data_IF_273072848195
#
_entry.id   IF_273072848195
#
_cell.length_a   1.000
_cell.length_b   1.000
_cell.length_c   1.000
_cell.angle_alpha   90.00
_cell.angle_beta   90.00
_cell.angle_gamma   90.00
#
_symmetry.space_group_name_H-M   'P 1'
#
loop_
_entity.id
_entity.type
_entity.pdbx_description
1 polymer ?
#
# COMPACT_ATOMS: atom_id res chain seq x y z
N UNK A 1 62.75 -22.54 -28.79
CA UNK A 1 62.61 -23.61 -27.23
C UNK A 1 62.18 -22.96 -26.02
N UNK A 2 60.52 -23.58 -25.55
CA UNK A 2 60.09 -24.70 -25.45
C UNK A 2 58.51 -24.65 -25.26
N UNK A 3 58.18 -25.15 -26.22
CA UNK A 3 57.03 -25.55 -26.79
C UNK A 3 56.49 -26.77 -25.44
N UNK A 4 54.98 -26.35 -25.27
CA UNK A 4 54.18 -27.33 -24.56
C UNK A 4 54.92 -28.20 -23.25
N UNK A 5 54.13 -27.15 -21.80
CA UNK A 5 53.88 -28.11 -21.11
C UNK A 5 52.56 -27.84 -20.58
N UNK A 6 51.91 -28.88 -20.10
CA UNK A 6 50.65 -28.76 -19.36
C UNK A 6 49.07 -27.79 -20.56
N UNK A 7 48.76 -28.43 -21.30
CA UNK A 7 47.00 -29.22 -21.19
C UNK A 7 46.80 -29.27 -19.94
N UNK A 8 46.19 -29.40 -18.83
CA UNK A 8 45.39 -30.15 -17.98
C UNK A 8 44.42 -29.20 -17.41
N UNK A 9 42.83 -28.82 -17.67
CA UNK A 9 42.43 -28.29 -16.57
C UNK A 9 40.79 -27.63 -17.72
N UNK A 10 40.44 -28.88 -18.51
CA UNK A 10 39.30 -29.07 -18.65
C UNK A 10 38.42 -28.73 -17.93
N UNK A 11 37.42 -28.09 -17.69
CA UNK A 11 36.11 -28.46 -17.08
C UNK A 11 35.96 -27.71 -16.35
N UNK A 12 34.37 -27.18 -16.01
CA UNK A 12 33.78 -26.94 -14.61
C UNK A 12 34.29 -25.53 -13.58
N UNK A 13 33.41 -24.48 -14.07
CA UNK A 13 32.94 -23.75 -12.97
C UNK A 13 31.59 -22.49 -13.74
N UNK A 14 30.79 -22.91 -14.51
CA UNK A 14 29.70 -23.38 -13.92
C UNK A 14 28.88 -21.40 -14.18
N UNK A 15 28.00 -21.62 -15.24
CA UNK A 15 27.35 -20.51 -16.10
C UNK A 15 26.15 -20.27 -14.79
N UNK A 16 26.62 -19.03 -13.98
CA UNK A 16 25.61 -18.31 -13.36
C UNK A 16 24.54 -18.56 -14.32
N UNK A 17 23.62 -19.11 -14.37
CA UNK A 17 22.37 -19.41 -15.08
C UNK A 17 21.16 -18.21 -13.36
N UNK A 18 20.86 -17.38 -13.35
CA UNK A 18 19.99 -16.38 -12.22
C UNK A 18 18.40 -17.03 -12.67
N UNK A 19 18.04 -17.68 -12.52
CA UNK A 19 16.56 -18.24 -12.47
C UNK A 19 16.14 -17.47 -11.75
N UNK A 20 15.50 -16.23 -12.06
CA UNK A 20 14.64 -15.49 -11.43
C UNK A 20 13.10 -16.28 -11.77
N UNK A 21 12.57 -17.13 -10.76
CA UNK A 21 11.45 -17.83 -9.87
C UNK A 21 10.08 -16.31 -9.96
N UNK A 22 10.15 -15.53 -10.81
CA UNK A 22 8.37 -15.12 -10.55
C UNK A 22 7.61 -16.57 -10.69
N UNK A 23 7.30 -16.16 -8.86
CA UNK A 23 5.67 -16.49 -8.52
C UNK A 23 4.69 -15.93 -9.01
N UNK A 24 4.15 -16.28 -9.75
CA UNK A 24 2.85 -15.41 -9.60
C UNK A 24 2.65 -15.45 -8.56
N UNK A 25 2.23 -14.01 -7.96
CA UNK A 25 1.58 -13.55 -6.88
C UNK A 25 -0.13 -14.31 -7.06
N UNK A 26 -0.14 -15.04 -6.32
CA UNK A 26 -1.68 -15.26 -5.88
C UNK A 26 -2.92 -13.92 -6.88
N UNK A 27 -3.39 -13.76 -7.35
CA UNK A 27 -4.35 -12.54 -7.54
C UNK A 27 -5.42 -13.26 -6.49
N UNK A 28 -5.36 -12.26 -5.18
CA UNK A 28 -6.50 -12.12 -4.45
C UNK A 28 -7.23 -11.98 -5.19
N UNK A 29 -8.46 -12.43 -5.14
CA UNK A 29 -9.96 -11.66 -6.04
C UNK A 29 -9.94 -10.21 -5.39
N UNK A 30 -9.72 -9.89 -6.50
CA UNK A 30 -10.17 -8.18 -6.47
C UNK A 30 -11.87 -8.29 -6.51
N UNK A 31 -12.51 -8.44 -5.41
CA UNK A 31 -13.56 -8.30 -5.08
C UNK A 31 -14.04 -6.78 -5.31
N UNK A 32 -14.52 -6.51 -6.85
CA UNK A 32 -15.36 -5.23 -7.69
C UNK A 32 -16.27 -5.36 -7.04
N UNK A 33 -16.89 -4.60 -6.37
CA UNK A 33 -17.97 -4.28 -6.44
C UNK A 33 -18.86 -3.79 -7.25
N UNK A 34 -20.24 -4.56 -7.45
CA UNK A 34 -20.77 -4.08 -9.09
C UNK A 34 -22.31 -2.71 -8.86
N UNK A 35 -22.44 -2.36 -9.80
CA UNK A 35 -23.46 -0.97 -9.13
C UNK A 35 -24.80 -1.70 -9.04
N UNK A 36 -24.66 -3.15 -8.29
CA UNK A 36 -26.19 -3.86 -8.23
C UNK A 36 -25.56 -4.21 -6.22
N UNK A 37 -24.46 -4.24 -5.97
CA UNK A 37 -24.17 -4.80 -4.78
C UNK A 37 -24.32 -3.71 -3.93
N UNK A 38 -25.81 -3.25 -3.14
CA UNK A 38 -25.67 -3.17 -2.20
C UNK A 38 -24.79 -2.53 -0.77
N UNK A 39 -24.40 -1.53 -0.52
CA UNK A 39 -22.92 -0.95 -0.25
C UNK A 39 -23.14 -1.56 0.96
N UNK A 40 -22.23 -2.74 1.49
CA UNK A 40 -22.63 -3.16 3.03
C UNK A 40 -21.94 -2.35 4.10
N UNK A 41 -22.93 -1.79 5.07
CA UNK A 41 -22.86 -0.91 6.07
C UNK A 41 -21.33 -1.55 6.94
N UNK A 42 -21.22 -2.75 6.68
CA UNK A 42 -20.46 -3.18 7.74
C UNK A 42 -18.77 -2.43 7.01
N UNK A 43 -18.51 -2.29 6.06
CA UNK A 43 -17.48 -1.96 5.57
C UNK A 43 -17.60 -0.23 5.17
N UNK A 44 -18.64 0.40 6.07
CA UNK A 44 -18.51 1.89 5.78
C UNK A 44 -17.88 2.33 7.39
N UNK A 45 -17.15 3.43 6.72
CA UNK A 45 -16.05 4.04 7.86
C UNK A 45 -16.80 5.36 8.11
N UNK A 46 -16.08 5.34 9.66
CA UNK A 46 -16.82 6.50 10.75
C UNK A 46 -16.41 7.69 10.47
N UNK A 47 -16.50 8.56 9.71
CA UNK A 47 -15.82 10.47 9.28
C UNK A 47 -16.42 10.62 10.34
N UNK A 48 -15.19 11.66 11.16
CA UNK A 48 -15.21 13.09 11.45
C UNK A 48 -14.95 14.13 11.52
N UNK A 49 -15.06 14.75 11.85
CA UNK A 49 -15.07 16.39 11.37
C UNK A 49 -13.88 16.92 11.98
N UNK A 50 -12.64 17.44 11.56
CA UNK A 50 -11.77 18.19 12.60
C UNK A 50 -11.38 19.82 12.07
N UNK A 51 -11.11 20.41 12.90
CA UNK A 51 -11.07 21.58 12.43
C UNK A 51 -9.47 21.70 12.49
N UNK A 52 -9.03 22.86 11.39
CA UNK A 52 -7.31 23.71 11.88
C UNK A 52 -7.38 24.81 11.51
N UNK A 53 -7.19 25.56 13.41
CA UNK A 53 -6.72 27.01 13.25
C UNK A 53 -5.55 27.67 12.60
N UNK A 54 -4.51 26.77 12.46
CA UNK A 54 -3.31 27.31 11.35
C UNK A 54 -4.34 27.46 9.80
N UNK A 55 -5.07 26.14 9.06
CA UNK A 55 -5.57 26.40 8.13
C UNK A 55 -6.99 27.50 7.74
N UNK A 56 -6.92 27.50 9.32
CA UNK A 56 -8.90 28.52 9.33
C UNK A 56 -10.05 27.55 8.50
N UNK A 57 -9.52 25.93 8.33
CA UNK A 57 -10.43 25.42 7.46
C UNK A 57 -11.03 23.88 8.11
N UNK A 58 -12.12 23.52 8.10
CA UNK A 58 -12.49 22.09 7.97
C UNK A 58 -12.15 21.21 7.32
N UNK A 59 -11.85 19.96 7.83
CA UNK A 59 -11.39 18.63 6.97
C UNK A 59 -12.40 17.75 7.64
N UNK A 60 -12.36 16.89 6.16
CA UNK A 60 -13.66 15.58 6.97
C UNK A 60 -12.61 14.23 6.44
N UNK A 61 -12.75 13.37 7.52
CA UNK A 61 -11.79 12.42 7.43
C UNK A 61 -11.89 10.97 8.80
N UNK A 62 -11.56 9.76 8.26
CA UNK A 62 -11.26 9.16 9.32
C UNK A 62 -10.53 9.57 10.92
N UNK A 63 -10.56 9.33 11.95
CA UNK A 63 -9.44 9.69 12.91
C UNK A 63 -8.68 9.05 13.02
N UNK A 64 -7.76 8.21 12.10
CA UNK A 64 -6.20 7.62 12.01
C UNK A 64 -5.90 8.86 10.57
N UNK A 65 -6.63 9.26 10.53
CA UNK A 65 -5.99 10.46 9.47
C UNK A 65 -5.55 11.84 10.09
N UNK A 66 -6.80 12.13 10.68
CA UNK A 66 -6.14 13.49 11.83
C UNK A 66 -5.28 13.39 12.76
N UNK A 67 -5.34 11.95 13.22
CA UNK A 67 -4.03 11.72 13.91
C UNK A 67 -2.62 11.15 13.49
N UNK A 68 -2.40 11.23 12.40
CA UNK A 68 -1.41 11.14 11.29
C UNK A 68 -0.93 12.33 11.31
N UNK A 69 -2.47 13.07 10.71
CA UNK A 69 -1.69 14.35 10.83
C UNK A 69 -1.01 15.58 12.04
N UNK A 70 -1.97 15.18 13.29
CA UNK A 70 -1.69 15.45 14.41
C UNK A 70 0.04 15.07 14.87
N UNK A 71 -0.06 14.05 15.06
CA UNK A 71 1.70 13.38 14.92
C UNK A 71 2.55 13.82 13.72
N UNK A 72 2.45 14.30 12.35
CA UNK A 72 2.98 14.73 11.89
C UNK A 72 3.52 16.79 11.80
N UNK A 73 2.62 16.98 13.16
CA UNK A 73 2.69 18.52 13.34
C UNK A 73 1.51 19.94 13.56
N UNK A 74 0.56 18.55 12.97
CA UNK A 74 -0.28 19.45 12.21
C UNK A 74 -1.43 19.89 13.57
N UNK A 75 -2.42 21.11 13.54
CA UNK A 75 -3.05 21.02 14.59
C UNK A 75 -4.15 21.14 14.28
N UNK A 76 -4.60 20.05 13.78
CA UNK A 76 -6.05 19.72 13.73
C UNK A 76 -6.71 19.27 15.24
N UNK A 77 -8.18 19.96 15.69
CA UNK A 77 -9.02 19.59 16.55
C UNK A 77 -10.06 18.78 16.33
N UNK A 78 -10.42 17.84 16.62
CA UNK A 78 -11.38 16.58 15.84
C UNK A 78 -12.72 16.71 17.01
N UNK A 79 -13.24 16.74 16.10
CA UNK A 79 -14.78 17.35 16.47
C UNK A 79 -15.71 15.53 16.32
N UNK A 80 -16.71 15.66 17.05
CA UNK A 80 -17.89 14.32 17.06
C UNK A 80 -17.62 14.24 15.35
N UNK A 81 -18.57 12.56 15.53
CA UNK A 81 -18.48 11.53 14.54
C UNK A 81 -20.01 12.55 13.45
N UNK A 82 -19.85 12.84 12.27
CA UNK A 82 -20.72 13.18 11.03
C UNK A 82 -21.41 12.26 10.51
N UNK A 83 -20.81 10.65 10.12
CA UNK A 83 -21.70 10.46 9.15
C UNK A 83 -21.11 9.27 8.65
N UNK A 84 -21.48 7.99 8.17
CA UNK A 84 -20.64 6.89 7.87
C UNK A 84 -20.83 6.80 6.37
N UNK A 85 -19.62 6.55 5.46
CA UNK A 85 -19.21 6.21 4.56
C UNK A 85 -18.31 5.77 4.04
N UNK A 86 -18.13 5.21 2.60
CA UNK A 86 -17.26 4.24 2.46
C UNK A 86 -16.37 4.92 1.59
N UNK A 87 -14.52 5.22 1.99
CA UNK A 87 -13.56 5.81 1.98
C UNK A 87 -13.19 5.81 0.49
N UNK A 88 -13.78 4.34 -0.58
CA UNK A 88 -13.57 4.40 -1.99
C UNK A 88 -14.62 5.08 -3.05
N UNK A 89 -14.79 6.22 -3.50
CA UNK A 89 -15.85 5.90 -4.69
C UNK A 89 -16.59 4.63 -5.29
N UNK A 90 -17.68 4.76 -5.95
CA UNK A 90 -18.09 3.80 -6.13
C UNK A 90 -17.90 3.69 -7.83
#
# INVERSE_FOLDING_TARGET
>A
MIHRIIKLATSCLASFVVLNSVLPGAAMPVISRNTNTCADPSLAEVFKQGYSPSFKAYGLGITTAFVRAIISGGDWQIHNEVFSAWATPQ
#
